data_IF_276340662838
#
_entry.id   IF_276340662838
#
_cell.length_a   1.000
_cell.length_b   1.000
_cell.length_c   1.000
_cell.angle_alpha   90.00
_cell.angle_beta   90.00
_cell.angle_gamma   90.00
#
_symmetry.space_group_name_H-M   'P 1'
#
loop_
_entity.id
_entity.type
_entity.pdbx_description
1 polymer ?
#
# COMPACT_ATOMS: atom_id res chain seq x y z
N UNK A 1 -23.02 3.12 -36.80
CA UNK A 1 -21.86 2.35 -36.59
C UNK A 1 -21.28 2.95 -35.76
N UNK A 2 -21.13 2.14 -34.86
CA UNK A 2 -20.25 2.23 -34.06
C UNK A 2 -19.02 1.45 -34.21
N UNK A 3 -17.63 2.05 -34.30
CA UNK A 3 -16.40 0.82 -34.22
C UNK A 3 -15.87 1.01 -32.77
N UNK A 4 -15.73 -0.35 -32.15
CA UNK A 4 -15.06 -0.41 -30.87
C UNK A 4 -13.44 -0.54 -31.34
N UNK A 5 -12.59 -0.14 -30.94
CA UNK A 5 -10.77 -0.63 -30.98
C UNK A 5 -10.13 -0.84 -29.63
N UNK A 6 -10.11 -2.08 -29.72
CA UNK A 6 -8.77 -2.41 -28.79
C UNK A 6 -7.46 -2.78 -29.36
N UNK A 7 -6.68 -2.14 -28.68
CA UNK A 7 -5.48 -2.23 -29.36
C UNK A 7 -4.45 -3.31 -28.68
N UNK A 8 -4.13 -3.41 -27.63
CA UNK A 8 -4.10 -5.28 -27.02
C UNK A 8 -4.57 -5.43 -25.73
N UNK A 9 -4.35 -6.22 -25.00
CA UNK A 9 -4.71 -6.84 -24.04
C UNK A 9 -3.59 -7.02 -23.22
N UNK A 10 -3.93 -6.91 -21.49
CA UNK A 10 -3.20 -7.35 -20.84
C UNK A 10 -3.44 -8.48 -20.70
N UNK A 11 -2.48 -9.55 -20.80
CA UNK A 11 -2.75 -10.89 -20.42
C UNK A 11 -2.75 -11.27 -18.82
N UNK A 12 -1.94 -10.40 -17.94
CA UNK A 12 -1.67 -10.69 -16.72
C UNK A 12 -1.20 -9.39 -15.36
N UNK A 13 -1.81 -9.11 -14.73
CA UNK A 13 -1.44 -8.00 -13.37
C UNK A 13 -0.46 -8.98 -12.46
N UNK A 14 0.78 -8.57 -12.71
CA UNK A 14 1.40 -9.02 -11.80
C UNK A 14 1.79 -8.68 -10.15
N UNK A 15 0.83 -7.52 -9.81
CA UNK A 15 0.48 -6.64 -8.61
C UNK A 15 -0.22 -5.24 -8.87
N UNK A 16 -0.60 -4.81 -7.71
CA UNK A 16 -1.55 -3.47 -7.20
C UNK A 16 -1.14 -3.04 -5.94
N UNK A 17 -1.40 -2.03 -6.30
CA UNK A 17 -1.51 -0.67 -4.60
C UNK A 17 -2.39 0.33 -4.82
N UNK A 18 -3.31 0.31 -3.93
CA UNK A 18 -4.14 1.37 -3.65
C UNK A 18 -3.83 2.56 -2.61
N UNK A 19 -3.71 3.45 -3.03
CA UNK A 19 -3.78 4.68 -2.03
C UNK A 19 -5.21 5.61 -1.98
N UNK A 20 -5.06 6.50 -0.93
CA UNK A 20 -6.06 7.62 -0.57
C UNK A 20 -5.97 8.24 0.63
N UNK A 21 -6.94 8.69 1.46
CA UNK A 21 -6.39 9.67 2.10
C UNK A 21 -6.88 8.61 3.72
N UNK A 22 -6.52 8.55 4.59
CA UNK A 22 -6.88 7.69 5.83
C UNK A 22 -8.20 7.77 6.46
N UNK A 23 -8.86 6.58 6.57
CA UNK A 23 -10.13 5.94 6.96
C UNK A 23 -10.00 6.10 8.58
N UNK A 24 -9.07 5.57 9.02
CA UNK A 24 -8.54 5.76 10.37
C UNK A 24 -7.21 5.80 11.26
N UNK A 25 -6.80 7.08 11.23
CA UNK A 25 -7.85 7.89 11.91
C UNK A 25 -7.98 9.07 10.71
N UNK A 26 -9.10 9.76 10.76
CA UNK A 26 -9.31 10.25 9.60
C UNK A 26 -8.46 11.86 9.75
N UNK A 27 -7.58 12.00 9.07
CA UNK A 27 -6.38 13.46 9.51
C UNK A 27 -5.99 13.60 7.79
N UNK A 28 -6.56 14.81 7.60
CA UNK A 28 -5.60 15.47 6.60
C UNK A 28 -4.57 15.36 6.08
N UNK A 29 -3.52 15.10 7.27
CA UNK A 29 -2.25 14.99 7.01
C UNK A 29 -1.90 13.76 6.58
N UNK A 30 -2.71 12.92 6.54
CA UNK A 30 -2.38 11.08 6.45
C UNK A 30 -3.03 10.40 5.58
N UNK A 31 -2.16 10.13 4.28
CA UNK A 31 -2.34 8.72 3.23
C UNK A 31 -2.45 8.03 4.01
N UNK A 32 -2.94 7.12 3.60
CA UNK A 32 -3.23 5.23 3.59
C UNK A 32 -2.75 4.88 2.56
N UNK A 33 -1.86 3.99 2.77
CA UNK A 33 -1.87 2.63 1.73
C UNK A 33 -2.92 1.75 2.20
N UNK A 34 -4.39 1.32 1.20
CA UNK A 34 -4.92 0.69 1.44
C UNK A 34 -4.89 -0.88 1.37
N UNK A 35 -4.00 -0.81 0.16
CA UNK A 35 -4.16 -2.15 -0.34
C UNK A 35 -2.99 -2.47 -1.06
N UNK A 36 -2.16 -3.30 -0.59
CA UNK A 36 -0.86 -3.53 -1.59
C UNK A 36 -0.49 -5.20 -1.81
N UNK A 37 -0.42 -5.79 -3.07
CA UNK A 37 -0.36 -7.08 -3.32
C UNK A 37 0.28 -7.09 -4.39
N UNK A 38 0.91 -8.45 -4.55
CA UNK A 38 1.75 -9.03 -5.73
C UNK A 38 0.94 -10.12 -5.35
N UNK A 39 1.16 -10.88 -6.98
CA UNK A 39 0.49 -12.50 -7.55
C UNK A 39 2.11 -13.23 -6.64
N UNK A 40 1.91 -14.42 -5.87
CA UNK A 40 2.47 -14.99 -5.24
C UNK A 40 3.62 -15.39 -6.10
N UNK A 41 3.30 -15.97 -7.26
CA UNK A 41 4.06 -16.34 -8.91
C UNK A 41 5.24 -15.39 -8.82
N UNK A 42 5.25 -14.44 -8.69
CA UNK A 42 5.89 -13.21 -8.97
C UNK A 42 6.98 -12.85 -7.25
N UNK A 43 6.57 -13.32 -6.46
CA UNK A 43 7.16 -12.71 -5.46
C UNK A 43 8.85 -12.37 -5.68
N UNK A 44 9.40 -11.99 -4.36
CA UNK A 44 10.60 -11.72 -4.50
C UNK A 44 11.08 -11.07 -5.76
N UNK A 45 10.50 -10.72 -7.02
CA UNK A 45 11.10 -10.39 -8.17
C UNK A 45 11.59 -8.64 -7.96
N UNK A 46 10.97 -8.00 -6.85
CA UNK A 46 11.47 -6.54 -6.54
C UNK A 46 10.17 -6.01 -6.71
N UNK A 47 8.53 -6.48 -7.09
CA UNK A 47 7.68 -5.91 -7.64
C UNK A 47 7.04 -4.95 -6.74
N UNK A 48 6.78 -5.48 -5.58
CA UNK A 48 6.20 -4.90 -4.08
C UNK A 48 7.15 -3.63 -3.83
N UNK A 49 8.51 -3.93 -3.61
CA UNK A 49 9.23 -2.36 -3.77
C UNK A 49 8.79 -1.29 -4.48
N UNK A 50 8.55 -1.89 -5.60
CA UNK A 50 8.76 -0.65 -6.92
C UNK A 50 6.85 -0.28 -6.56
N UNK A 51 6.33 -1.08 -6.27
CA UNK A 51 4.77 -0.45 -6.28
C UNK A 51 4.58 0.37 -4.70
N UNK A 52 5.28 -0.24 -3.80
CA UNK A 52 5.70 0.83 -2.47
C UNK A 52 6.18 2.41 -2.85
N UNK A 53 7.23 2.50 -3.71
CA UNK A 53 7.91 3.75 -3.94
C UNK A 53 6.94 4.24 -4.86
N UNK A 54 6.06 3.50 -5.36
CA UNK A 54 5.58 4.60 -6.59
C UNK A 54 4.11 5.48 -5.49
N UNK A 55 3.60 4.13 -4.86
CA UNK A 55 2.49 4.57 -3.81
C UNK A 55 2.83 6.06 -3.16
N UNK A 56 4.43 5.96 -1.76
CA UNK A 56 4.75 6.70 -1.63
C UNK A 56 4.89 8.21 -2.09
N UNK A 57 5.18 8.14 -3.28
CA UNK A 57 5.43 8.93 -4.89
C UNK A 57 4.03 9.60 -4.60
N UNK A 58 3.49 9.36 -4.47
CA UNK A 58 2.13 9.86 -5.43
C UNK A 58 1.05 10.54 -3.90
N UNK A 59 1.26 9.54 -2.86
CA UNK A 59 0.95 10.50 -1.85
C UNK A 59 1.33 11.35 -1.21
N UNK A 60 2.97 11.70 -1.35
CA UNK A 60 3.97 13.04 -1.64
C UNK A 60 3.25 14.04 -2.39
N UNK A 61 2.87 13.67 -3.54
CA UNK A 61 2.51 14.57 -4.29
C UNK A 61 1.16 14.96 -4.15
N UNK A 62 0.47 14.15 -3.59
CA UNK A 62 -0.96 14.59 -3.15
C UNK A 62 -1.14 15.31 -1.76
N UNK A 63 0.45 15.81 -1.11
CA UNK A 63 0.20 16.98 -0.04
C UNK A 63 0.18 16.23 1.29
N UNK A 64 0.30 15.05 1.50
CA UNK A 64 0.45 13.94 2.79
C UNK A 64 1.49 14.59 3.13
N UNK A 65 1.86 14.32 4.70
CA UNK A 65 2.78 14.23 5.35
C UNK A 65 3.42 12.96 5.85
N UNK A 66 2.55 12.67 6.21
CA UNK A 66 2.43 10.82 6.29
C UNK A 66 1.86 10.24 6.07
N UNK A 67 1.89 8.19 5.70
CA UNK A 67 0.84 7.54 5.48
C UNK A 67 0.97 7.07 6.99
N UNK A 68 0.04 5.73 6.68
CA UNK A 68 -0.48 4.00 7.25
C UNK A 68 -0.49 3.62 6.37
N UNK A 69 -0.48 2.27 7.23
CA UNK A 69 -0.83 0.91 6.35
C UNK A 69 -1.47 0.23 7.76
N UNK A 70 -2.29 -0.84 7.55
CA UNK A 70 -2.97 -1.61 8.10
C UNK A 70 -2.77 -2.84 7.73
N UNK A 71 -2.22 -4.39 8.43
CA UNK A 71 -1.81 -5.86 8.40
C UNK A 71 -2.52 -6.27 9.48
N UNK A 72 -2.69 -7.73 9.40
CA UNK A 72 -3.38 -8.45 9.98
C UNK A 72 -2.27 -9.12 10.90
N UNK A 73 -2.37 -8.78 12.67
CA UNK A 73 -1.24 -9.49 13.56
C UNK A 73 -0.99 -10.40 13.36
N UNK A 74 0.38 -10.78 13.33
CA UNK A 74 1.00 -12.30 12.92
C UNK A 74 0.72 -12.35 11.32
N UNK A 75 0.57 -11.30 10.94
CA UNK A 75 1.14 -11.66 9.42
C UNK A 75 2.50 -11.76 8.80
N UNK A 76 3.88 -12.09 9.26
CA UNK A 76 5.00 -12.06 8.97
C UNK A 76 5.53 -11.53 8.17
N UNK A 77 5.28 -12.23 7.14
CA UNK A 77 5.81 -11.81 5.75
C UNK A 77 5.37 -10.54 5.37
N UNK A 78 3.58 -9.93 5.69
CA UNK A 78 3.52 -8.06 5.62
C UNK A 78 4.26 -7.46 6.54
N UNK A 79 4.02 -8.13 7.56
CA UNK A 79 5.09 -7.26 8.61
C UNK A 79 6.32 -6.91 8.15
N UNK A 80 7.29 -8.25 7.93
CA UNK A 80 8.48 -7.90 7.24
C UNK A 80 8.96 -6.81 5.93
N UNK A 81 7.75 -6.88 5.36
CA UNK A 81 7.83 -6.01 3.77
C UNK A 81 7.82 -4.47 4.47
N UNK A 82 6.91 -4.69 5.08
CA UNK A 82 6.68 -3.16 5.77
C UNK A 82 7.39 -2.53 6.77
N UNK A 83 8.53 -3.30 7.92
CA UNK A 83 9.46 -3.39 8.23
C UNK A 83 10.91 -2.57 7.09
N UNK A 84 10.96 -3.86 6.35
CA UNK A 84 11.88 -3.62 5.25
C UNK A 84 11.98 -2.08 4.09
N UNK A 85 10.70 -2.29 4.40
CA UNK A 85 10.02 -0.62 3.46
C UNK A 85 10.18 0.51 4.28
N UNK A 86 10.55 0.54 5.52
CA UNK A 86 10.83 1.99 6.35
C UNK A 86 9.44 2.39 7.10
N UNK A 87 8.86 1.52 7.22
CA UNK A 87 7.57 1.43 8.00
C UNK A 87 7.72 1.43 9.58
N UNK A 88 6.95 1.73 10.55
CA UNK A 88 7.10 1.45 11.76
C UNK A 88 6.00 1.32 12.38
N UNK A 89 5.66 0.22 13.43
CA UNK A 89 4.44 -0.14 14.33
C UNK A 89 4.23 1.27 15.12
N UNK A 90 3.32 1.91 15.41
CA UNK A 90 3.20 2.86 16.34
C UNK A 90 2.57 2.27 17.42
N UNK A 91 1.76 1.47 17.25
CA UNK A 91 0.73 1.10 18.47
C UNK A 91 -0.72 0.97 18.07
N UNK A 92 -1.05 1.38 17.14
CA UNK A 92 -2.57 1.80 16.54
C UNK A 92 -2.73 0.08 16.26
N UNK A 93 -3.98 -0.64 16.69
CA UNK A 93 -5.06 -1.51 16.67
C UNK A 93 -6.23 -1.10 15.82
N UNK A 94 -6.57 -1.86 15.23
CA UNK A 94 -8.11 -2.58 14.74
C UNK A 94 -9.08 -3.68 14.83
N UNK A 95 -10.08 -3.60 14.29
CA UNK A 95 -10.84 -4.73 14.53
C UNK A 95 -10.54 -5.98 15.63
N UNK A 96 -10.71 -5.02 17.37
CA UNK A 96 -10.55 -6.35 17.94
C UNK A 96 -9.05 -6.53 18.29
N UNK A 97 -8.23 -6.01 17.68
CA UNK A 97 -6.40 -6.28 17.50
C UNK A 97 -6.36 -7.90 16.37
N UNK A 98 -7.00 -7.72 15.61
CA UNK A 98 -6.68 -8.32 14.50
C UNK A 98 -5.97 -7.40 13.78
N UNK A 99 -5.80 -5.95 13.55
CA UNK A 99 -5.17 -5.01 12.48
C UNK A 99 -3.83 -4.36 13.42
N UNK A 100 -2.96 -4.65 13.24
CA UNK A 100 -1.96 -3.67 13.41
C UNK A 100 -1.46 -2.79 11.92
N UNK A 101 -1.37 -1.53 13.11
CA UNK A 101 -1.03 -0.30 12.29
C UNK A 101 0.81 0.18 12.11
N UNK A 102 1.21 0.16 10.68
CA UNK A 102 1.96 0.66 10.46
C UNK A 102 2.25 2.42 9.57
N UNK A 103 3.09 2.92 10.14
CA UNK A 103 3.12 4.52 10.26
C UNK A 103 4.86 5.15 9.24
N UNK A 104 4.45 6.22 8.60
CA UNK A 104 5.80 6.27 7.83
C UNK A 104 6.05 7.85 7.79
N UNK A 105 6.32 8.47 8.40
CA UNK A 105 6.55 9.75 8.07
C UNK A 105 7.42 10.38 6.26
N UNK A 106 6.70 11.47 5.47
CA UNK A 106 8.20 12.14 4.33
C UNK A 106 8.58 12.96 4.50
N UNK A 107 9.57 12.92 5.26
CA UNK A 107 10.72 13.93 5.01
C UNK A 107 10.92 14.77 3.72
#
# INVERSE_FOLDING_TARGET
>A
MARNFWDRAIDSIAGFVGIGPSRDPVDERLGEIDTIAVDPSHWRAGIGKALMSVALRYLVADGYNEAVVWTVDGYERGIAFYEATGWRRDGGVRDGGQQIRFRRGFQ
#
